data_IF_455781266161
#
_entry.id   IF_455781266161
#
_cell.length_a   1.000
_cell.length_b   1.000
_cell.length_c   1.000
_cell.angle_alpha   90.00
_cell.angle_beta   90.00
_cell.angle_gamma   90.00
#
_symmetry.space_group_name_H-M   'P 1'
#
loop_
_entity.id
_entity.type
_entity.pdbx_description
1 polymer ?
#
# COMPACT_ATOMS: atom_id res chain seq x y z
N UNK A 1 0.97 -8.79 6.04
CA UNK A 1 0.80 -9.57 4.74
C UNK A 1 2.45 -9.29 4.11
N UNK A 2 3.13 -10.04 3.29
CA UNK A 2 4.34 -9.78 2.28
C UNK A 2 3.99 -8.46 1.80
N UNK A 3 4.91 -7.72 1.88
CA UNK A 3 4.57 -6.37 0.77
C UNK A 3 5.87 -6.49 -0.24
N UNK A 4 5.64 -6.60 -1.62
CA UNK A 4 6.95 -6.76 -2.71
C UNK A 4 7.39 -5.19 -3.07
N UNK A 5 8.38 -4.81 -3.79
CA UNK A 5 8.29 -3.95 -4.22
C UNK A 5 8.88 -3.75 -5.54
N UNK A 6 8.48 -3.11 -6.88
CA UNK A 6 8.46 -3.56 -8.71
C UNK A 6 10.15 -3.28 -8.95
N UNK A 7 11.03 -2.65 -7.66
CA UNK A 7 12.48 -2.43 -8.33
C UNK A 7 13.23 -2.02 -6.62
N UNK A 8 14.44 -2.25 -6.87
CA UNK A 8 15.26 -1.84 -5.40
C UNK A 8 15.23 -0.64 -5.42
N UNK A 9 15.41 0.19 -6.11
CA UNK A 9 14.82 1.43 -5.90
C UNK A 9 13.65 1.76 -5.15
N UNK A 10 12.41 1.37 -4.94
CA UNK A 10 11.43 1.57 -4.86
C UNK A 10 11.58 0.95 -3.44
N UNK A 11 11.97 -0.04 -3.24
CA UNK A 11 12.40 -0.67 -2.24
C UNK A 11 13.15 -0.09 -1.16
N UNK A 12 14.23 0.66 -1.71
CA UNK A 12 14.66 1.62 -0.83
C UNK A 12 14.18 3.27 -0.26
N UNK A 13 13.21 3.52 -1.12
CA UNK A 13 13.13 4.66 -1.33
C UNK A 13 11.66 3.97 0.51
N UNK A 14 10.99 3.39 0.47
CA UNK A 14 9.67 3.04 1.20
C UNK A 14 10.33 2.54 1.77
N UNK A 15 11.61 1.86 2.28
CA UNK A 15 12.52 1.88 3.47
C UNK A 15 13.40 2.44 4.09
N UNK A 16 13.43 3.73 4.03
CA UNK A 16 14.14 5.10 4.29
C UNK A 16 13.05 5.90 4.58
N UNK A 17 13.14 6.70 6.05
CA UNK A 17 12.61 7.49 5.97
C UNK A 17 12.82 8.64 5.29
N UNK A 18 14.12 8.93 5.84
CA UNK A 18 14.98 10.38 4.73
C UNK A 18 14.30 9.99 3.53
N UNK A 19 14.52 9.34 2.72
CA UNK A 19 14.21 9.51 1.19
C UNK A 19 12.45 9.56 0.79
N UNK A 20 12.11 9.21 1.88
CA UNK A 20 10.49 9.57 1.71
C UNK A 20 10.04 10.88 2.51
N UNK A 21 10.79 11.37 3.20
CA UNK A 21 10.12 12.33 3.67
C UNK A 21 10.93 13.27 2.59
N UNK A 22 11.80 13.40 2.20
CA UNK A 22 12.57 14.20 0.96
C UNK A 22 11.95 14.37 -0.33
N UNK A 23 11.35 12.82 -0.60
CA UNK A 23 10.41 12.93 -1.43
C UNK A 23 8.81 13.36 -1.61
N UNK A 24 7.99 13.05 -0.50
CA UNK A 24 6.90 13.49 -0.16
C UNK A 24 6.44 14.54 0.85
N UNK A 25 7.65 14.61 1.46
CA UNK A 25 7.12 15.19 2.73
C UNK A 25 7.19 14.49 3.96
N UNK A 26 7.56 15.32 5.41
CA UNK A 26 6.76 14.71 6.43
C UNK A 26 5.93 14.11 6.77
N UNK A 27 4.81 14.92 6.30
CA UNK A 27 3.27 14.74 6.70
C UNK A 27 2.71 13.59 5.67
N UNK A 28 3.08 13.63 4.54
CA UNK A 28 2.48 12.28 3.67
C UNK A 28 3.43 11.13 3.99
N UNK A 29 4.66 11.10 3.98
CA UNK A 29 5.77 10.15 4.56
C UNK A 29 5.52 9.08 5.41
N UNK A 30 4.80 9.99 6.89
CA UNK A 30 4.10 9.46 7.76
C UNK A 30 3.37 8.46 7.40
N UNK A 31 2.12 9.20 6.77
CA UNK A 31 0.86 8.64 6.08
C UNK A 31 1.41 6.94 5.34
N UNK A 32 2.02 7.06 4.86
CA UNK A 32 2.62 5.89 4.21
C UNK A 32 3.38 4.87 4.97
N UNK A 33 4.48 5.44 5.69
CA UNK A 33 4.49 4.27 6.57
C UNK A 33 3.88 3.38 7.70
N UNK A 34 3.10 4.48 8.31
CA UNK A 34 1.80 4.18 8.85
C UNK A 34 0.95 3.13 7.99
N UNK A 35 0.37 3.11 6.73
CA UNK A 35 -0.50 2.17 5.59
C UNK A 35 0.42 0.67 5.49
N UNK A 36 2.02 1.21 5.21
CA UNK A 36 2.31 -0.02 5.48
C UNK A 36 3.12 -0.94 6.34
N UNK A 37 2.89 -0.32 7.25
CA UNK A 37 2.83 -1.18 8.79
C UNK A 37 1.60 -1.31 8.72
N UNK A 38 0.03 -1.48 8.61
CA UNK A 38 -1.17 -1.84 8.48
C UNK A 38 -0.84 -2.39 7.47
N UNK A 39 -0.69 -2.83 6.62
CA UNK A 39 -0.19 -3.85 5.10
C UNK A 39 0.07 -5.13 5.78
N UNK A 40 1.25 -4.64 6.62
CA UNK A 40 2.20 -5.73 6.80
C UNK A 40 1.49 -6.34 7.90
N UNK A 41 1.26 -5.85 9.06
CA UNK A 41 0.12 -6.51 10.21
C UNK A 41 -0.89 -7.22 9.84
N UNK A 42 -1.22 -6.93 8.62
CA UNK A 42 -2.56 -7.46 8.05
C UNK A 42 -2.17 -9.09 7.70
N UNK A 43 -3.11 -10.22 8.12
CA UNK A 43 -2.47 -11.22 7.26
C UNK A 43 -3.17 -11.56 6.30
N UNK A 44 -4.35 -10.77 6.14
CA UNK A 44 -5.05 -11.00 4.72
C UNK A 44 -5.39 -9.67 4.32
N UNK A 45 -5.71 -9.22 2.87
CA UNK A 45 -6.17 -8.02 2.70
C UNK A 45 -7.81 -7.25 3.31
N UNK A 46 -8.48 -8.79 3.40
CA UNK A 46 -9.45 -8.40 4.23
C UNK A 46 -9.53 -7.85 5.10
N UNK A 47 -8.60 -7.46 6.32
CA UNK A 47 -8.32 -7.68 7.54
C UNK A 47 -8.06 -5.98 7.19
N UNK A 48 -7.54 -5.54 6.19
CA UNK A 48 -7.50 -3.78 5.68
C UNK A 48 -8.47 -3.03 5.90
N UNK A 49 -9.02 -1.90 6.43
CA UNK A 49 -9.84 -1.38 6.89
C UNK A 49 -10.39 -0.60 5.49
N UNK A 50 -11.74 -0.74 5.17
CA UNK A 50 -12.42 0.08 3.50
C UNK A 50 -13.16 1.57 4.35
N UNK A 51 -12.57 1.77 5.45
CA UNK A 51 -13.33 3.33 6.31
C UNK A 51 -11.93 4.37 6.39
N UNK A 52 -12.83 5.28 6.60
CA UNK A 52 -11.26 6.58 6.88
C UNK A 52 -10.92 6.20 8.13
N UNK A 53 -9.79 6.60 8.33
CA UNK A 53 -9.05 6.85 7.87
C UNK A 53 -8.04 6.36 6.49
N UNK A 54 -8.23 5.25 6.38
CA UNK A 54 -7.44 4.17 5.67
C UNK A 54 -7.82 4.07 4.23
N UNK A 55 -9.09 3.41 4.22
CA UNK A 55 -9.63 3.43 2.95
C UNK A 55 -9.34 2.17 2.23
N UNK A 56 -9.45 1.42 2.26
CA UNK A 56 -9.32 0.20 0.99
C UNK A 56 -10.33 0.30 -0.11
N UNK A 57 -9.44 0.28 -1.38
CA UNK A 57 -10.59 0.46 -2.65
C UNK A 57 -10.22 -0.18 -3.47
N UNK A 58 -10.95 -0.64 -4.38
CA UNK A 58 -10.68 -1.67 -5.51
C UNK A 58 -10.56 -0.99 -6.45
N UNK A 59 -9.39 -0.57 -7.33
CA UNK A 59 -9.21 -0.06 -8.63
C UNK A 59 -9.23 -1.20 -9.19
N UNK A 60 -8.41 0.04 -10.82
CA UNK A 60 -8.92 -1.46 -11.91
C UNK A 60 -8.04 -2.20 -12.50
N UNK A 61 -8.55 -3.45 -13.13
CA UNK A 61 -7.45 -4.70 -13.26
C UNK A 61 -7.11 -4.98 -12.42
N UNK A 62 -7.75 -5.72 -10.92
CA UNK A 62 -7.21 -5.95 -9.55
C UNK A 62 -6.03 -5.39 -8.79
N UNK A 63 -6.07 -3.88 -9.37
CA UNK A 63 -5.14 -2.91 -8.17
C UNK A 63 -6.03 -2.82 -6.68
N UNK A 64 -5.66 -2.39 -6.03
CA UNK A 64 -5.81 -1.40 -4.54
C UNK A 64 -5.20 -0.09 -4.27
N UNK A 65 -6.22 0.51 -3.70
CA UNK A 65 -5.90 2.12 -3.46
C UNK A 65 -5.63 2.08 -1.41
N UNK A 66 -5.28 3.08 -1.35
CA UNK A 66 -5.17 3.38 0.58
C UNK A 66 -4.84 4.99 0.42
N UNK A 67 -6.06 5.90 1.43
CA UNK A 67 -6.15 6.71 1.09
C UNK A 67 -5.34 7.50 2.21
N UNK A 68 -4.34 8.00 1.74
CA UNK A 68 -2.99 8.63 2.38
C UNK A 68 -3.55 10.58 2.62
N UNK A 69 -4.22 11.50 1.68
CA UNK A 69 -4.47 12.35 2.08
C UNK A 69 -4.43 13.62 0.51
N UNK A 70 -6.29 13.16 0.54
CA UNK A 70 -7.16 14.02 -0.74
C UNK A 70 -6.19 14.54 -1.66
N UNK A 71 -5.84 14.25 -2.69
CA UNK A 71 -5.74 13.58 -3.86
C UNK A 71 -5.43 12.23 -3.69
N UNK A 72 -4.34 11.85 -2.72
CA UNK A 72 -3.38 11.47 -3.02
C UNK A 72 -3.41 9.63 -1.70
N UNK A 73 -3.02 8.74 -2.90
CA UNK A 73 -2.88 7.35 -2.37
C UNK A 73 -2.12 6.56 -2.54
N UNK A 74 -2.17 5.35 -2.05
CA UNK A 74 -0.98 4.35 -1.70
C UNK A 74 -1.84 3.11 -3.08
N UNK A 75 -1.02 2.81 -4.15
CA UNK A 75 -1.46 1.81 -4.88
C UNK A 75 -0.60 0.39 -5.06
N UNK A 76 -1.51 -0.41 -4.97
CA UNK A 76 -0.77 -1.53 -4.80
C UNK A 76 -1.55 -2.60 -5.88
N UNK A 77 -0.93 -3.45 -6.42
CA UNK A 77 -1.39 -5.26 -6.85
C UNK A 77 -1.63 -5.99 -6.03
N UNK A 78 -2.36 -6.83 -6.60
CA UNK A 78 -2.26 -8.06 -5.40
C UNK A 78 -1.46 -9.27 -6.37
N UNK A 79 -0.65 -10.13 -5.54
CA UNK A 79 0.17 -11.32 -6.25
C UNK A 79 -1.13 -12.49 -5.85
N UNK A 80 -1.61 -13.03 -7.04
CA UNK A 80 -2.90 -14.21 -6.93
C UNK A 80 -3.58 -14.33 -7.92
N UNK A 81 -4.17 -14.86 -8.25
CA UNK A 81 -5.13 -15.52 -9.17
C UNK A 81 -6.59 -14.34 -9.55
N UNK A 82 -6.54 -13.97 -10.88
CA UNK A 82 -7.61 -12.56 -11.34
C UNK A 82 -9.06 -13.59 -10.81
N UNK A 83 -9.27 -12.73 -9.75
CA UNK A 83 -10.60 -13.34 -8.94
C UNK A 83 -10.39 -13.80 -7.84
N UNK A 84 -9.47 -14.62 -7.00
CA UNK A 84 -9.13 -14.67 -5.83
C UNK A 84 -9.88 -13.88 -4.92
N UNK A 85 -10.44 -14.43 -3.79
CA UNK A 85 -11.39 -13.86 -2.74
C UNK A 85 -10.04 -12.89 -1.92
N UNK A 86 -10.60 -12.08 -1.10
CA UNK A 86 -9.92 -10.78 -0.79
C UNK A 86 -9.00 -11.45 0.45
N UNK A 87 -9.99 -12.80 1.20
CA UNK A 87 -9.77 -13.52 2.17
C UNK A 87 -8.34 -14.46 2.64
N UNK A 88 -8.32 -14.62 0.51
CA UNK A 88 -6.99 -15.06 0.31
C UNK A 88 -5.74 -14.51 0.26
N UNK A 89 -5.98 -12.94 -0.14
CA UNK A 89 -4.66 -12.50 -0.63
C UNK A 89 -3.61 -11.72 0.59
N UNK A 90 -2.81 -12.67 0.51
CA UNK A 90 -1.82 -12.75 1.94
C UNK A 90 -0.61 -12.08 0.82
N UNK A 91 -0.31 -11.59 -0.39
CA UNK A 91 0.82 -10.99 -1.09
C UNK A 91 0.50 -9.99 -1.34
N UNK A 92 0.89 -8.75 -1.26
CA UNK A 92 0.73 -7.36 -2.49
C UNK A 92 1.96 -6.48 -2.89
N UNK A 93 1.99 -5.93 -3.99
CA UNK A 93 3.17 -4.80 -5.05
C UNK A 93 3.19 -3.91 -5.06
N UNK A 94 3.31 -2.89 -4.22
CA UNK A 94 3.09 -1.61 -3.97
C UNK A 94 3.88 -1.17 -5.78
N UNK A 95 2.85 -0.31 -6.21
CA UNK A 95 3.53 0.16 -7.50
C UNK A 95 3.51 2.06 -7.57
N UNK A 96 2.62 2.39 -6.33
CA UNK A 96 3.61 3.49 -5.80
C UNK A 96 2.70 4.53 -5.48
N UNK A 97 2.96 6.08 -5.11
CA UNK A 97 2.14 6.90 -4.48
C UNK A 97 1.66 7.85 -5.68
N UNK A 98 0.14 7.93 -5.85
CA UNK A 98 -0.07 9.09 -6.87
C UNK A 98 -1.09 10.13 -6.24
#
# INVERSE_FOLDING_TARGET
MLVLFESAADQRLFCSAELLDRRFGPLLSNKIKVRLHMLRAAPTLAQVPTCQPFCLKKASRGDFTLDLSPPKVLRFATQGRRGDPITAIKTVRLLGVE
#
